data_IF_864252733219
#
_entry.id   IF_864252733219
#
_cell.length_a   1.000
_cell.length_b   1.000
_cell.length_c   1.000
_cell.angle_alpha   90.00
_cell.angle_beta   90.00
_cell.angle_gamma   90.00
#
_symmetry.space_group_name_H-M   'P 1'
#
loop_
_entity.id
_entity.type
_entity.pdbx_description
1 polymer ?
#
# COMPACT_ATOMS: atom_id res chain seq x y z
N UNK A 1 1.75 7.09 14.57
CA UNK A 1 2.25 9.05 14.36
C UNK A 1 3.24 8.26 13.12
N UNK A 2 2.84 8.91 11.81
CA UNK A 2 2.88 8.54 10.47
C UNK A 2 4.69 9.55 10.48
N UNK A 3 5.26 10.49 11.02
CA UNK A 3 6.01 11.33 10.64
C UNK A 3 7.12 10.16 11.03
N UNK A 4 7.19 9.26 12.34
CA UNK A 4 8.05 8.53 12.87
C UNK A 4 8.37 7.02 12.78
N UNK A 5 7.38 6.89 11.11
CA UNK A 5 7.35 5.13 10.38
C UNK A 5 8.78 5.34 9.99
N UNK A 6 8.78 3.80 10.42
CA UNK A 6 10.18 2.98 9.68
C UNK A 6 9.97 2.00 8.71
N UNK A 7 10.81 2.25 7.80
CA UNK A 7 10.27 1.27 6.47
C UNK A 7 10.81 -0.58 6.82
N UNK A 8 9.82 -0.90 6.03
CA UNK A 8 9.43 -2.64 6.31
C UNK A 8 10.60 -2.99 4.59
N UNK A 9 11.99 -2.89 5.19
CA UNK A 9 12.98 -3.69 4.33
C UNK A 9 12.46 -4.68 3.35
N UNK A 10 11.62 -5.85 3.83
CA UNK A 10 11.81 -6.83 3.35
C UNK A 10 10.46 -6.89 2.53
N UNK A 11 9.01 -5.93 2.74
CA UNK A 11 8.50 -5.54 2.20
C UNK A 11 8.62 -4.85 0.53
N UNK A 12 9.81 -3.83 0.87
CA UNK A 12 9.85 -3.06 -0.09
C UNK A 12 11.26 -3.62 -1.15
N UNK A 13 11.84 -4.73 -0.38
CA UNK A 13 13.02 -5.76 -1.94
C UNK A 13 12.00 -6.40 -2.78
N UNK A 14 10.71 -6.94 -2.03
CA UNK A 14 9.71 -7.76 -2.46
C UNK A 14 9.00 -6.86 -3.79
N UNK A 15 8.47 -5.61 -3.24
CA UNK A 15 7.64 -5.14 -3.96
C UNK A 15 8.85 -4.38 -4.90
N UNK A 16 10.03 -3.89 -5.00
CA UNK A 16 11.17 -3.74 -6.29
C UNK A 16 11.34 -4.72 -6.86
N UNK A 17 11.44 -6.07 -6.35
CA UNK A 17 11.62 -7.27 -7.11
C UNK A 17 10.66 -7.52 -8.57
N UNK A 18 8.97 -7.03 -7.76
CA UNK A 18 8.00 -7.37 -8.86
C UNK A 18 7.83 -5.74 -9.66
N UNK A 19 8.54 -5.13 -9.48
CA UNK A 19 8.60 -3.47 -10.37
C UNK A 19 9.31 -4.24 -11.18
N UNK A 20 10.85 -4.54 -11.04
CA UNK A 20 11.78 -5.17 -11.91
C UNK A 20 11.38 -6.07 -12.83
N UNK A 21 10.39 -6.49 -12.53
CA UNK A 21 9.74 -7.61 -13.43
C UNK A 21 9.08 -7.18 -14.21
N UNK A 22 8.34 -6.23 -14.21
CA UNK A 22 7.57 -5.39 -15.04
C UNK A 22 6.25 -5.25 -14.42
N UNK A 23 5.99 -5.51 -13.39
CA UNK A 23 4.83 -5.70 -13.09
C UNK A 23 4.34 -3.68 -12.41
N UNK A 24 3.10 -3.17 -12.60
CA UNK A 24 2.39 -1.64 -12.35
C UNK A 24 2.20 -2.09 -11.06
N UNK A 25 2.72 -1.30 -10.15
CA UNK A 25 2.99 -1.13 -8.97
C UNK A 25 2.47 0.09 -8.31
N UNK A 26 0.75 0.04 -8.07
CA UNK A 26 0.00 1.28 -7.34
C UNK A 26 0.33 0.74 -5.71
N UNK A 27 0.06 2.19 -5.06
CA UNK A 27 -0.26 2.13 -3.88
C UNK A 27 -1.29 3.03 -3.53
N UNK A 28 -2.16 2.15 -2.46
CA UNK A 28 -3.22 2.67 -1.94
C UNK A 28 -3.04 2.77 -0.46
N UNK A 29 -3.72 3.81 -0.34
CA UNK A 29 -3.61 4.45 1.59
C UNK A 29 -4.62 5.03 1.95
N UNK A 30 -5.18 4.64 3.25
CA UNK A 30 -6.32 5.69 3.80
C UNK A 30 -5.72 6.87 4.70
N UNK A 31 -4.66 7.03 4.85
CA UNK A 31 -3.59 7.92 5.65
C UNK A 31 -4.47 9.20 5.21
N UNK A 32 -4.89 9.67 6.67
CA UNK A 32 -5.52 11.22 6.31
C UNK A 32 -7.18 10.93 6.41
N UNK A 33 -7.64 9.74 5.82
CA UNK A 33 -8.80 9.35 6.42
C UNK A 33 -9.74 9.99 7.52
N UNK A 34 -9.21 9.25 8.56
CA UNK A 34 -10.03 9.82 9.55
C UNK A 34 -9.54 11.17 10.10
N UNK A 35 -8.41 11.59 10.36
CA UNK A 35 -7.81 12.91 10.61
C UNK A 35 -8.29 14.36 9.97
N UNK A 36 -8.90 14.13 8.84
CA UNK A 36 -8.82 15.14 7.65
C UNK A 36 -7.51 16.03 7.63
N UNK A 37 -6.66 15.19 7.46
CA UNK A 37 -5.61 15.39 6.75
C UNK A 37 -4.81 15.09 5.55
N UNK A 38 -3.89 16.33 5.07
CA UNK A 38 -3.09 15.45 3.76
C UNK A 38 -1.93 15.28 4.44
N UNK A 39 -1.86 13.67 3.89
CA UNK A 39 -0.43 12.62 4.02
C UNK A 39 0.16 12.66 2.83
N UNK A 40 -0.40 13.14 1.76
CA UNK A 40 0.14 12.77 0.35
C UNK A 40 1.60 12.53 0.35
N UNK A 41 1.84 14.07 0.31
CA UNK A 41 3.56 14.42 0.07
C UNK A 41 4.18 13.93 1.16
N UNK A 42 4.38 13.72 2.50
CA UNK A 42 5.05 12.96 3.42
C UNK A 42 5.15 11.73 3.12
N UNK A 43 4.27 10.97 2.56
CA UNK A 43 3.67 9.49 2.21
C UNK A 43 4.96 9.04 1.55
N UNK A 44 4.58 10.22 -0.13
CA UNK A 44 5.41 10.12 -1.23
C UNK A 44 7.22 10.72 -1.07
N UNK A 45 7.17 11.27 -0.26
CA UNK A 45 8.90 11.72 0.34
C UNK A 45 9.45 10.68 1.30
N UNK A 46 8.45 10.27 2.06
CA UNK A 46 9.10 8.20 2.17
C UNK A 46 9.13 7.11 2.01
N UNK A 47 8.08 7.31 0.72
CA UNK A 47 8.36 6.32 -0.22
C UNK A 47 10.09 6.22 -1.22
N UNK A 48 10.22 7.86 -1.52
CA UNK A 48 11.39 7.95 -2.36
C UNK A 48 12.64 8.37 -1.29
N UNK A 49 12.70 8.29 0.20
CA UNK A 49 13.71 8.02 0.93
C UNK A 49 13.77 7.06 1.27
N UNK A 50 13.15 5.77 1.25
CA UNK A 50 13.22 4.73 1.47
C UNK A 50 13.30 3.26 0.20
N UNK A 51 13.47 4.09 -1.08
CA UNK A 51 13.92 3.69 -2.30
C UNK A 51 12.91 2.80 -2.86
N UNK A 52 11.39 3.04 -2.32
CA UNK A 52 10.15 2.54 -3.00
C UNK A 52 10.10 2.38 -4.06
N UNK A 53 10.21 1.20 -5.13
CA UNK A 53 9.80 1.63 -6.76
C UNK A 53 8.30 1.38 -6.91
N UNK A 54 7.55 2.74 -7.21
CA UNK A 54 6.29 2.66 -7.57
C UNK A 54 5.27 3.39 -8.90
N UNK A 55 4.58 3.15 -9.47
CA UNK A 55 3.81 4.01 -10.38
C UNK A 55 3.47 5.03 -10.35
N UNK A 56 2.36 4.68 -8.85
CA UNK A 56 1.67 5.56 -8.92
C UNK A 56 0.67 5.52 -6.94
N UNK A 57 0.85 7.21 -6.26
CA UNK A 57 -0.01 6.82 -4.96
C UNK A 57 -1.47 6.94 -5.01
N UNK A 58 -2.10 6.67 -4.79
CA UNK A 58 -3.90 6.66 -4.74
C UNK A 58 -4.40 6.93 -3.57
N UNK A 59 -5.11 7.44 -2.93
CA UNK A 59 -6.26 8.06 -1.89
C UNK A 59 -7.48 7.64 -2.14
N UNK A 60 -7.99 6.72 -3.27
CA UNK A 60 -8.92 6.55 -3.61
C UNK A 60 -8.79 4.86 -4.01
N UNK A 61 -9.65 3.77 -3.90
CA UNK A 61 -8.88 2.29 -4.46
C UNK A 61 -8.76 2.32 -6.10
N UNK A 62 -7.77 1.96 -6.50
CA UNK A 62 -7.64 1.78 -8.39
C UNK A 62 -8.14 0.68 -8.48
N UNK A 63 -7.99 0.54 -9.33
CA UNK A 63 -8.86 -1.19 -10.32
C UNK A 63 -7.06 -1.94 -10.17
N UNK A 64 -7.02 -3.17 -9.44
CA UNK A 64 -5.93 -3.83 -9.73
C UNK A 64 -6.39 -5.34 -10.01
N UNK A 65 -5.16 -6.65 -10.48
CA UNK A 65 -4.80 -7.71 -10.28
C UNK A 65 -4.96 -8.41 -9.25
N UNK A 66 -4.48 -7.42 -8.18
CA UNK A 66 -3.63 -7.90 -7.01
C UNK A 66 -3.75 -6.86 -5.81
N UNK A 67 -4.55 -7.07 -4.54
CA UNK A 67 -4.49 -6.13 -3.40
C UNK A 67 -3.46 -6.82 -2.30
N UNK A 68 -2.28 -6.01 -1.62
CA UNK A 68 -1.88 -6.54 -0.95
C UNK A 68 -2.02 -5.60 0.44
N UNK A 69 -2.45 -6.02 1.73
CA UNK A 69 -2.49 -5.09 2.96
C UNK A 69 -3.11 -6.16 3.97
N UNK A 70 -2.15 -5.15 5.26
CA UNK A 70 -2.01 -6.10 6.28
C UNK A 70 -3.39 -6.20 6.99
N UNK A 71 -4.48 -4.97 6.80
CA UNK A 71 -5.81 -5.16 7.17
C UNK A 71 -7.20 -5.81 6.28
N UNK A 72 -6.52 -6.50 4.82
CA UNK A 72 -7.92 -6.86 4.17
C UNK A 72 -8.36 -8.57 4.26
N UNK A 73 -9.37 -8.83 4.46
CA UNK A 73 -9.17 -10.29 4.06
C UNK A 73 -10.11 -10.39 3.36
N UNK A 74 -9.88 -11.64 2.45
CA UNK A 74 -10.23 -11.98 0.98
C UNK A 74 -12.14 -12.05 1.47
N UNK A 75 -12.80 -11.60 0.16
CA UNK A 75 -14.33 -11.92 0.59
C UNK A 75 -14.72 -13.73 0.46
N UNK A 76 -13.98 -14.46 -0.34
CA UNK A 76 -14.21 -16.12 -0.20
C UNK A 76 -14.38 -15.78 1.30
N UNK A 77 -13.07 -15.90 2.02
CA UNK A 77 -12.40 -16.15 3.61
C UNK A 77 -13.50 -15.70 4.60
N UNK A 78 -14.27 -14.47 4.10
CA UNK A 78 -14.93 -13.70 4.60
C UNK A 78 -15.99 -14.11 4.74
N UNK A 79 -16.54 -14.60 3.72
CA UNK A 79 -18.05 -15.89 3.67
C UNK A 79 -17.82 -16.91 4.65
N UNK A 80 -16.82 -17.67 4.11
CA UNK A 80 -15.91 -18.70 5.33
C UNK A 80 -16.40 -18.61 6.67
N UNK A 81 -15.85 -16.96 7.09
CA UNK A 81 -15.73 -16.66 8.22
C UNK A 81 -16.86 -16.77 8.98
N UNK A 82 -18.23 -16.13 7.97
CA UNK A 82 -19.79 -15.95 8.42
C UNK A 82 -20.63 -17.44 8.29
N UNK A 83 -20.07 -18.36 8.03
CA UNK A 83 -20.72 -19.43 7.49
C UNK A 83 -21.79 -19.49 6.30
N UNK A 84 -21.34 -18.99 5.28
CA UNK A 84 -22.07 -18.95 4.11
C UNK A 84 -21.50 -20.29 3.13
#
# INVERSE_FOLDING_TARGET
>A
DYEQAIPDKPAIDQINKLYREGHTILLLTARGWVSDKEWGPLTAKQMEEWGLQYHALHMTKPAADVYIDDRAVNVAEWKLLRGD
#
